data_IF_549042352036
#
_entry.id   IF_549042352036
#
_cell.length_a   1.000
_cell.length_b   1.000
_cell.length_c   1.000
_cell.angle_alpha   90.00
_cell.angle_beta   90.00
_cell.angle_gamma   90.00
#
_symmetry.space_group_name_H-M   'P 1'
#
loop_
_entity.id
_entity.type
_entity.pdbx_description
1 polymer ?
#
# COMPACT_ATOMS: atom_id res chain seq x y z
N UNK A 1 51.12 -35.42 11.97
CA UNK A 1 50.36 -34.76 13.11
C UNK A 1 49.28 -34.12 12.98
N UNK A 2 48.25 -34.40 13.28
CA UNK A 2 46.70 -34.24 12.70
C UNK A 2 46.14 -33.22 12.78
N UNK A 3 45.16 -32.82 11.37
CA UNK A 3 44.18 -31.80 11.21
C UNK A 3 43.17 -32.12 12.04
N UNK A 4 42.18 -30.94 12.48
CA UNK A 4 40.73 -31.08 12.01
C UNK A 4 40.62 -28.94 11.32
N UNK A 5 40.02 -29.73 10.33
CA UNK A 5 38.51 -29.46 9.76
C UNK A 5 37.62 -29.25 11.08
N UNK A 6 36.43 -27.42 11.09
CA UNK A 6 35.61 -27.74 11.42
C UNK A 6 34.98 -26.83 10.30
N UNK A 7 34.04 -27.52 9.52
CA UNK A 7 32.79 -27.68 8.33
C UNK A 7 31.33 -27.11 9.78
N UNK A 8 30.76 -26.29 9.02
CA UNK A 8 29.65 -25.27 9.50
C UNK A 8 29.46 -24.37 9.55
N UNK A 9 28.72 -23.11 9.47
CA UNK A 9 27.38 -23.68 8.48
C UNK A 9 27.15 -22.16 7.59
N UNK A 10 26.82 -22.78 6.78
CA UNK A 10 26.18 -22.13 5.54
C UNK A 10 24.43 -22.71 6.30
N UNK A 11 24.35 -21.73 6.40
CA UNK A 11 22.70 -21.38 6.49
C UNK A 11 21.82 -20.59 7.19
N UNK A 12 21.38 -19.25 6.82
CA UNK A 12 20.69 -17.90 7.53
C UNK A 12 20.20 -16.94 6.57
N UNK A 13 20.88 -16.68 5.27
CA UNK A 13 20.54 -15.43 4.42
C UNK A 13 19.54 -15.63 3.45
N UNK A 14 18.55 -16.69 3.41
CA UNK A 14 17.22 -16.97 2.53
C UNK A 14 16.14 -16.59 2.69
N UNK A 15 15.56 -15.85 3.57
CA UNK A 15 14.16 -15.84 4.75
C UNK A 15 13.40 -14.37 4.57
N UNK A 16 14.11 -13.77 3.87
CA UNK A 16 14.03 -12.08 4.14
C UNK A 16 13.23 -10.97 3.09
N UNK A 17 13.10 -11.74 2.40
CA UNK A 17 11.65 -11.17 1.87
C UNK A 17 10.09 -11.98 0.91
N UNK A 18 10.40 -13.21 1.24
CA UNK A 18 9.29 -14.05 0.06
C UNK A 18 8.37 -14.77 1.12
N UNK A 19 7.72 -13.72 1.81
CA UNK A 19 6.71 -13.69 2.88
C UNK A 19 5.37 -13.10 2.35
N UNK A 20 5.31 -12.35 1.32
CA UNK A 20 4.24 -11.75 0.82
C UNK A 20 3.72 -12.27 -0.88
N UNK A 21 4.66 -13.00 -1.03
CA UNK A 21 4.23 -13.25 -2.51
C UNK A 21 4.56 -15.05 -2.28
N UNK A 22 3.74 -15.60 -2.81
CA UNK A 22 3.05 -17.08 -2.56
C UNK A 22 3.90 -17.63 -3.35
N UNK A 23 4.45 -18.68 -3.03
CA UNK A 23 5.29 -20.03 -3.41
C UNK A 23 5.23 -21.50 -3.37
N UNK A 24 4.03 -22.09 -3.66
CA UNK A 24 4.14 -23.43 -3.40
C UNK A 24 4.29 -24.27 -2.23
N UNK A 25 3.53 -24.84 -2.08
CA UNK A 25 3.01 -26.14 -1.63
C UNK A 25 1.81 -26.93 -2.27
N UNK A 26 2.35 -27.90 -2.77
CA UNK A 26 1.15 -28.57 -3.46
C UNK A 26 0.11 -29.41 -2.37
N UNK A 27 -0.87 -29.71 -1.99
CA UNK A 27 -1.81 -30.74 -1.38
C UNK A 27 -3.05 -30.79 -1.43
N UNK A 28 -3.88 -31.27 -2.77
CA UNK A 28 -5.40 -31.02 -2.79
C UNK A 28 -6.23 -31.78 -1.76
N UNK A 29 -7.28 -30.82 -1.25
CA UNK A 29 -8.44 -31.59 -0.54
C UNK A 29 -9.64 -30.44 -0.93
N UNK A 30 -10.77 -31.27 -1.28
CA UNK A 30 -12.27 -31.01 -1.45
C UNK A 30 -12.71 -31.40 -0.41
N UNK A 31 -13.74 -30.26 -0.52
CA UNK A 31 -15.05 -30.29 0.46
C UNK A 31 -15.08 -28.70 1.11
N UNK A 32 -16.26 -28.08 1.04
CA UNK A 32 -17.57 -28.39 0.80
C UNK A 32 -18.57 -27.21 1.13
N UNK A 33 -19.35 -26.88 0.14
CA UNK A 33 -20.39 -25.55 0.44
C UNK A 33 -21.34 -25.96 1.66
N UNK A 34 -22.21 -24.95 2.37
CA UNK A 34 -23.59 -24.85 2.96
C UNK A 34 -24.30 -23.81 2.97
N UNK A 35 -25.23 -24.30 2.95
CA UNK A 35 -26.40 -23.57 1.58
C UNK A 35 -27.01 -21.91 2.14
N UNK A 36 -27.38 -21.50 1.05
CA UNK A 36 -28.01 -20.35 0.83
C UNK A 36 -29.88 -20.67 1.79
N UNK A 37 -30.02 -19.27 2.68
CA UNK A 37 -31.09 -19.28 3.39
C UNK A 37 -31.93 -17.81 2.35
N UNK A 38 -33.37 -18.27 1.95
CA UNK A 38 -33.89 -17.43 1.38
C UNK A 38 -34.65 -16.27 2.89
N UNK A 39 -34.58 -15.64 2.54
CA UNK A 39 -35.73 -14.40 3.97
C UNK A 39 -36.49 -13.33 2.35
N UNK A 40 -37.99 -13.94 2.48
CA UNK A 40 -38.54 -13.32 2.10
C UNK A 40 -39.15 -11.71 3.05
N UNK A 41 -39.04 -11.14 2.83
CA UNK A 41 -40.03 -10.00 3.39
C UNK A 41 -40.40 -8.62 2.51
N UNK A 42 -41.65 -8.94 2.11
CA UNK A 42 -42.62 -7.76 1.66
C UNK A 42 -43.00 -6.37 2.25
N UNK A 43 -42.51 -5.15 1.73
CA UNK A 43 -42.62 -3.94 2.00
C UNK A 43 -42.88 -3.02 0.76
N UNK A 44 -43.73 -3.10 -0.03
CA UNK A 44 -44.29 -1.69 -1.04
C UNK A 44 -44.52 -0.47 0.16
N UNK A 45 -43.34 0.55 -0.25
CA UNK A 45 -44.05 1.99 0.21
C UNK A 45 -43.60 2.88 -0.93
N UNK A 46 -44.41 4.01 -1.23
CA UNK A 46 -44.40 4.90 -2.71
C UNK A 46 -43.56 5.83 -2.00
N UNK A 47 -42.72 6.10 -3.36
CA UNK A 47 -42.20 7.03 -3.09
C UNK A 47 -42.47 8.53 -3.88
N UNK A 48 -42.56 9.65 -2.92
CA UNK A 48 -43.05 11.29 -3.38
C UNK A 48 -42.09 11.56 -3.76
N UNK A 49 -41.40 11.87 -4.90
CA UNK A 49 -40.17 12.52 -5.36
C UNK A 49 -40.49 14.20 -5.40
N UNK A 50 -40.35 14.80 -4.13
CA UNK A 50 -39.89 16.66 -4.08
C UNK A 50 -38.66 16.50 -4.60
N UNK A 51 -38.32 17.50 -5.70
CA UNK A 51 -37.36 18.27 -6.20
C UNK A 51 -37.55 19.44 -5.15
N UNK A 52 -36.25 19.86 -4.99
CA UNK A 52 -36.10 21.02 -4.23
C UNK A 52 -34.40 21.51 -4.69
N UNK A 53 -34.43 22.25 -5.52
CA UNK A 53 -33.01 22.97 -6.18
C UNK A 53 -32.32 22.74 -5.03
N UNK A 54 -30.59 22.80 -6.09
CA UNK A 54 -29.66 23.21 -5.63
C UNK A 54 -29.10 25.03 -5.27
N UNK A 55 -29.63 25.15 -3.93
CA UNK A 55 -28.80 26.43 -3.61
C UNK A 55 -27.66 26.13 -3.33
N UNK A 56 -26.27 26.48 -3.98
CA UNK A 56 -24.89 26.71 -3.62
C UNK A 56 -24.35 26.91 -2.57
N UNK A 57 -23.81 26.01 -1.82
CA UNK A 57 -23.69 25.97 -0.39
C UNK A 57 -21.99 26.28 -0.97
N UNK A 58 -21.81 27.35 -1.23
CA UNK A 58 -19.85 27.69 -0.68
C UNK A 58 -19.49 26.73 0.33
N UNK A 59 -18.80 25.39 -0.51
CA UNK A 59 -18.46 24.57 0.94
C UNK A 59 -17.03 25.16 1.64
N UNK A 60 -17.20 26.09 2.65
CA UNK A 60 -16.10 25.97 3.02
C UNK A 60 -15.83 24.63 3.26
N UNK A 61 -14.88 23.94 2.61
CA UNK A 61 -14.54 22.68 2.56
C UNK A 61 -13.32 22.63 3.75
N UNK A 62 -13.82 21.90 4.63
CA UNK A 62 -12.88 21.73 5.62
C UNK A 62 -11.92 20.56 5.00
N UNK A 63 -10.62 20.61 5.26
CA UNK A 63 -9.87 19.91 4.27
C UNK A 63 -9.84 18.73 5.26
N UNK A 64 -9.85 17.62 4.20
CA UNK A 64 -10.35 16.46 4.67
C UNK A 64 -9.33 16.04 5.30
N UNK A 65 -9.91 14.78 6.11
CA UNK A 65 -8.82 14.54 7.26
C UNK A 65 -7.43 13.72 6.86
N UNK A 66 -7.72 13.01 5.37
CA UNK A 66 -6.55 12.37 4.40
C UNK A 66 -5.20 13.40 4.50
N UNK A 67 -5.73 14.66 4.41
CA UNK A 67 -4.41 15.62 3.88
C UNK A 67 -3.42 15.91 5.43
N UNK A 68 -3.61 15.24 6.49
CA UNK A 68 -2.60 14.61 7.16
C UNK A 68 -1.70 13.70 6.83
N UNK A 69 -2.23 12.64 5.51
CA UNK A 69 -1.54 11.78 4.96
C UNK A 69 -0.62 12.68 3.88
N UNK A 70 -0.92 13.89 3.15
CA UNK A 70 -0.29 14.35 1.94
C UNK A 70 1.07 14.35 2.26
N UNK A 71 1.82 13.75 3.20
CA UNK A 71 2.95 14.44 3.05
C UNK A 71 3.57 12.77 2.11
N UNK A 72 2.85 11.94 1.93
CA UNK A 72 3.04 10.32 2.20
C UNK A 72 3.04 10.49 0.09
N UNK A 73 2.58 11.84 -0.53
CA UNK A 73 2.27 11.92 -2.05
C UNK A 73 3.59 12.00 -2.57
N UNK A 74 4.44 11.01 -3.69
CA UNK A 74 5.26 11.37 -4.41
C UNK A 74 5.75 9.60 -4.70
N UNK A 75 7.04 9.64 -4.86
CA UNK A 75 7.61 7.87 -5.39
C UNK A 75 8.77 7.88 -4.33
N UNK A 76 9.05 6.92 -3.89
CA UNK A 76 9.88 6.30 -2.14
C UNK A 76 10.41 4.45 -2.67
N UNK A 77 11.46 4.52 -2.02
CA UNK A 77 11.97 3.77 -1.50
C UNK A 77 12.97 3.82 -0.37
N UNK A 78 12.83 2.50 -0.14
CA UNK A 78 13.78 1.93 1.14
C UNK A 78 14.62 1.43 0.83
N UNK A 79 15.76 2.02 1.94
CA UNK A 79 17.30 1.72 1.47
C UNK A 79 17.88 0.05 1.93
N UNK A 80 16.81 -0.39 2.01
CA UNK A 80 16.97 -2.02 2.22
C UNK A 80 18.25 -2.46 0.44
N UNK A 81 19.30 -3.32 1.22
CA UNK A 81 20.22 -4.01 -0.15
C UNK A 81 19.73 -5.58 -0.40
N UNK A 82 19.23 -6.17 0.45
CA UNK A 82 18.55 -7.23 -0.41
C UNK A 82 17.05 -7.63 -0.97
N UNK A 83 16.44 -6.48 -0.42
CA UNK A 83 15.21 -6.60 -0.23
C UNK A 83 14.56 -4.79 -0.33
N UNK A 84 14.16 -4.32 -1.71
CA UNK A 84 13.39 -3.18 -1.80
C UNK A 84 12.08 -3.26 -1.85
N UNK A 85 11.43 -1.86 -1.23
CA UNK A 85 10.19 -1.59 -1.52
C UNK A 85 10.09 -0.93 -2.10
N UNK A 86 9.67 -0.17 -3.46
CA UNK A 86 9.53 0.87 -4.40
C UNK A 86 8.14 0.99 -4.40
N UNK A 87 7.40 2.51 -3.83
CA UNK A 87 6.24 2.66 -3.93
C UNK A 87 6.06 4.36 -4.62
N UNK A 88 4.78 4.62 -5.55
CA UNK A 88 4.06 5.88 -5.84
C UNK A 88 2.88 6.04 -5.27
N UNK A 89 2.85 6.84 -4.50
CA UNK A 89 1.43 7.31 -4.13
C UNK A 89 0.95 8.60 -4.52
N UNK A 90 -0.57 8.72 -4.81
CA UNK A 90 -0.95 10.16 -5.29
C UNK A 90 -2.55 9.93 -5.38
N UNK A 91 -2.67 11.11 -4.75
CA UNK A 91 -4.07 11.55 -4.65
C UNK A 91 -4.85 11.33 -6.55
N UNK A 92 -6.47 10.72 -5.89
CA UNK A 92 -7.29 10.15 -6.60
C UNK A 92 -8.33 10.72 -6.44
N UNK A 93 -9.36 11.04 -7.43
CA UNK A 93 -10.87 11.44 -7.49
C UNK A 93 -11.65 12.52 -6.80
N UNK A 94 -10.30 13.53 -7.13
CA UNK A 94 -10.23 15.03 -6.57
C UNK A 94 -9.68 15.20 -4.75
N UNK A 95 -8.66 14.39 -4.46
CA UNK A 95 -8.05 14.25 -3.66
C UNK A 95 -9.39 13.66 -2.40
N UNK A 96 -10.27 12.57 -2.78
CA UNK A 96 -10.96 11.55 -1.91
C UNK A 96 -10.38 10.87 -1.52
N UNK A 97 -8.95 10.01 -2.23
CA UNK A 97 -8.70 9.14 -1.62
C UNK A 97 -6.86 9.38 -1.99
N UNK A 98 -6.16 8.63 -1.03
CA UNK A 98 -4.90 7.99 -1.69
C UNK A 98 -5.00 6.99 -2.83
N UNK A 99 -3.99 6.96 -3.35
CA UNK A 99 -3.72 5.27 -4.16
C UNK A 99 -2.21 5.14 -4.06
N UNK A 100 -1.93 4.04 -3.94
CA UNK A 100 -0.54 4.04 -3.65
C UNK A 100 -0.33 2.26 -4.47
N UNK A 101 0.45 2.15 -5.77
CA UNK A 101 0.95 1.44 -6.58
C UNK A 101 2.64 1.38 -5.46
N UNK A 102 2.69 -0.38 -5.51
CA UNK A 102 3.89 -0.57 -4.69
C UNK A 102 4.55 -1.55 -5.51
N UNK A 103 5.45 -2.03 -5.37
CA UNK A 103 6.97 -3.56 -6.14
C UNK A 103 7.70 -4.01 -4.90
N UNK A 104 7.77 -4.73 -4.62
CA UNK A 104 8.87 -5.98 -3.40
C UNK A 104 9.80 -6.45 -4.56
N UNK A 105 10.97 -5.58 -4.55
CA UNK A 105 12.27 -6.29 -4.99
C UNK A 105 13.50 -7.18 -4.22
N UNK A 106 13.59 -8.21 -4.49
CA UNK A 106 14.52 -9.30 -4.24
C UNK A 106 15.69 -9.76 -5.04
N UNK A 107 16.81 -9.51 -4.64
CA UNK A 107 17.75 -9.55 -5.65
C UNK A 107 17.73 -9.29 -6.86
N UNK A 108 17.07 -7.99 -6.98
CA UNK A 108 16.40 -7.33 -8.42
C UNK A 108 15.48 -7.87 -9.23
N UNK A 109 14.80 -8.74 -8.74
CA UNK A 109 13.43 -9.31 -9.13
C UNK A 109 12.40 -8.59 -8.43
N UNK A 110 11.49 -8.29 -9.50
CA UNK A 110 10.05 -8.14 -8.60
C UNK A 110 9.22 -9.38 -8.16
N UNK A 111 8.61 -9.54 -7.09
CA UNK A 111 8.47 -10.97 -6.89
C UNK A 111 6.80 -10.55 -6.19
N UNK A 112 6.54 -9.26 -5.83
CA UNK A 112 5.37 -8.63 -5.61
C UNK A 112 4.92 -7.24 -6.08
N UNK A 113 4.03 -7.28 -6.48
CA UNK A 113 3.41 -5.83 -6.70
C UNK A 113 1.99 -5.81 -6.24
N UNK A 114 1.79 -4.57 -5.86
CA UNK A 114 0.14 -4.88 -5.72
C UNK A 114 -0.23 -3.05 -5.66
N UNK A 115 -1.58 -2.82 -5.74
CA UNK A 115 -2.35 -1.16 -5.18
C UNK A 115 -3.13 -1.29 -4.01
N UNK A 116 -2.91 -0.06 -3.19
CA UNK A 116 -3.50 0.19 -2.18
C UNK A 116 -4.32 1.63 -2.17
N UNK A 117 -5.61 1.51 -1.93
CA UNK A 117 -6.45 2.62 -1.59
C UNK A 117 -6.21 3.06 0.19
N UNK A 118 -6.30 4.22 -0.05
CA UNK A 118 -6.27 5.10 1.36
C UNK A 118 -7.94 5.95 1.23
N UNK A 119 -8.56 5.65 2.18
CA UNK A 119 -9.78 6.71 2.45
C UNK A 119 -10.02 7.44 3.92
N UNK A 120 -11.28 8.29 4.01
CA UNK A 120 -11.57 8.59 4.79
C UNK A 120 -12.62 7.69 5.03
N UNK A 121 -13.34 6.82 6.36
CA UNK A 121 -14.25 6.66 6.57
C UNK A 121 -15.35 7.76 8.00
N UNK A 122 -16.68 7.81 7.10
CA UNK A 122 -17.17 9.48 7.96
C UNK A 122 -17.78 8.73 9.17
N UNK A 123 -18.39 7.48 8.87
CA UNK A 123 -19.19 6.50 10.08
C UNK A 123 -17.98 6.57 11.05
N UNK A 124 -17.09 5.79 10.58
CA UNK A 124 -16.17 5.33 12.05
C UNK A 124 -15.36 6.28 12.37
N UNK A 125 -14.98 7.64 11.30
CA UNK A 125 -14.52 8.88 12.16
C UNK A 125 -12.84 8.64 11.70
N UNK A 126 -12.98 7.64 10.75
CA UNK A 126 -11.23 7.08 10.75
C UNK A 126 -10.42 7.17 9.27
N UNK A 127 -9.47 7.23 9.47
CA UNK A 127 -8.22 6.49 7.69
C UNK A 127 -8.48 5.24 8.08
N UNK A 128 -8.85 4.53 7.13
CA UNK A 128 -9.30 3.10 6.17
C UNK A 128 -7.77 2.76 4.84
N UNK A 129 -7.95 2.03 4.54
CA UNK A 129 -7.33 1.21 3.68
C UNK A 129 -7.29 -0.07 3.15
N UNK A 130 -7.81 -0.44 1.85
CA UNK A 130 -7.70 -1.71 0.92
C UNK A 130 -5.98 -1.52 0.27
N UNK A 131 -5.88 -3.38 -0.04
CA UNK A 131 -4.32 -3.46 -0.06
C UNK A 131 -4.82 -4.54 -1.36
N UNK A 132 -4.52 -4.71 -2.67
CA UNK A 132 -4.35 -5.93 -3.61
C UNK A 132 -3.29 -6.60 -4.38
N UNK A 133 -2.99 -7.50 -4.12
CA UNK A 133 -1.53 -8.03 -4.62
C UNK A 133 -1.52 -9.10 -5.81
N UNK A 134 -0.64 -8.95 -6.52
CA UNK A 134 -0.01 -9.84 -7.71
C UNK A 134 -0.78 -11.08 -7.35
N UNK A 135 -0.34 -11.44 -6.35
CA UNK A 135 -0.37 -13.39 -5.93
C UNK A 135 -2.22 -13.42 -5.82
N UNK A 136 -3.09 -12.75 -5.57
CA UNK A 136 -4.59 -12.48 -5.65
C UNK A 136 -4.89 -12.34 -3.72
N UNK A 137 -3.96 -11.93 -3.40
CA UNK A 137 -4.59 -11.84 -2.25
C UNK A 137 -4.98 -10.62 -1.43
N UNK A 138 -5.31 -9.68 -0.83
CA UNK A 138 -5.97 -8.61 -0.30
C UNK A 138 -5.98 -8.38 1.23
N UNK A 139 -6.30 -7.56 1.77
CA UNK A 139 -6.65 -6.92 2.92
C UNK A 139 -6.71 -5.30 3.29
N UNK A 140 -7.21 -5.02 4.61
CA UNK A 140 -7.61 -3.96 5.09
C UNK A 140 -6.96 -3.62 6.30
N UNK A 141 -6.85 -2.23 6.34
CA UNK A 141 -5.59 -1.65 7.36
C UNK A 141 -6.81 -0.21 8.24
N UNK A 142 -6.58 -0.26 9.15
CA UNK A 142 -6.96 0.81 10.12
C UNK A 142 -6.06 1.39 10.69
N UNK A 143 -6.08 2.85 10.77
CA UNK A 143 -4.60 3.83 10.29
C UNK A 143 -5.07 4.93 11.90
N UNK A 144 -4.05 4.87 12.46
CA UNK A 144 -3.72 5.43 13.85
C UNK A 144 -2.99 6.43 14.02
N UNK A 145 -3.20 7.88 14.26
CA UNK A 145 -2.16 8.79 14.80
C UNK A 145 -1.31 9.04 16.25
N UNK A 146 -0.34 8.87 16.41
CA UNK A 146 0.17 9.09 17.15
C UNK A 146 1.37 9.76 17.43
N UNK A 147 1.29 11.86 17.76
CA UNK A 147 2.27 12.25 17.06
C UNK A 147 2.59 12.67 15.84
N UNK A 148 3.63 12.24 15.90
CA UNK A 148 4.61 11.93 14.00
C UNK A 148 4.68 10.05 13.58
N UNK A 149 4.22 9.78 13.96
CA UNK A 149 3.34 8.43 13.66
C UNK A 149 2.28 7.80 13.24
N UNK A 150 2.69 7.08 12.08
CA UNK A 150 1.11 6.30 11.87
C UNK A 150 1.58 5.25 12.26
N UNK A 151 0.35 4.28 12.93
CA UNK A 151 0.32 2.69 13.22
C UNK A 151 -1.03 2.45 12.20
N UNK A 152 -0.71 1.32 11.71
CA UNK A 152 -1.78 0.90 10.88
C UNK A 152 -1.74 -0.24 11.29
N UNK A 153 -2.94 -1.07 11.67
CA UNK A 153 -3.49 -2.58 12.10
C UNK A 153 -3.79 -2.99 10.88
N UNK A 154 -3.18 -4.13 10.48
CA UNK A 154 -3.79 -4.80 8.65
C UNK A 154 -4.00 -6.31 9.21
N UNK A 155 -4.96 -6.60 8.30
CA UNK A 155 -5.48 -8.04 8.26
C UNK A 155 -5.58 -8.39 7.04
N UNK A 156 -5.11 -9.68 6.52
CA UNK A 156 -4.96 -9.74 5.00
C UNK A 156 -5.55 -10.82 4.81
N UNK A 157 -6.54 -11.54 3.35
CA UNK A 157 -6.70 -12.84 3.30
C UNK A 157 -5.60 -13.03 2.28
N UNK A 158 -4.78 -14.61 2.17
CA UNK A 158 -3.77 -14.60 1.15
C UNK A 158 -4.53 -15.40 -0.16
N UNK A 159 -3.83 -15.52 -0.93
CA UNK A 159 -3.95 -16.40 -2.30
C UNK A 159 -4.24 -17.89 -1.89
N UNK A 160 -3.78 -18.26 -0.65
CA UNK A 160 -3.75 -19.44 -0.41
C UNK A 160 -5.63 -19.60 0.58
N UNK A 161 -6.08 -18.61 1.02
CA UNK A 161 -7.24 -18.32 1.59
C UNK A 161 -6.41 -17.77 3.03
N UNK A 162 -5.19 -18.54 3.32
CA UNK A 162 -4.97 -18.02 4.85
C UNK A 162 -4.98 -16.71 5.59
N UNK A 163 -5.21 -16.48 6.73
CA UNK A 163 -4.99 -14.77 7.34
C UNK A 163 -3.76 -14.75 7.57
N UNK A 164 -3.77 -13.69 7.35
CA UNK A 164 -2.17 -13.10 7.46
C UNK A 164 -2.76 -11.45 8.76
N UNK A 165 -1.71 -10.73 9.31
CA UNK A 165 -1.94 -9.81 10.28
C UNK A 165 -0.69 -9.23 10.45
N UNK A 166 -0.29 -8.24 10.43
CA UNK A 166 1.06 -7.28 10.81
C UNK A 166 0.16 -5.88 11.70
N UNK A 167 1.26 -4.97 12.55
CA UNK A 167 1.17 -3.69 12.92
C UNK A 167 2.52 -2.91 12.48
N UNK A 168 2.20 -2.24 10.86
CA UNK A 168 3.04 -1.33 10.52
C UNK A 168 3.16 0.11 11.27
N UNK A 169 4.30 0.57 11.59
CA UNK A 169 4.78 1.63 11.88
C UNK A 169 5.09 2.91 10.57
N UNK A 170 4.86 3.55 10.27
CA UNK A 170 5.47 4.81 9.57
C UNK A 170 5.47 6.41 10.64
N UNK A 171 6.61 6.69 10.34
CA UNK A 171 7.16 7.92 11.43
C UNK A 171 7.58 8.91 10.29
N UNK A 172 6.88 10.10 10.79
CA UNK A 172 7.20 11.05 9.82
C UNK A 172 9.04 11.68 10.16
N UNK A 173 9.29 11.72 9.36
CA UNK A 173 10.86 12.24 9.45
C UNK A 173 11.03 13.87 9.26
N UNK A 174 10.94 14.09 7.47
CA UNK A 174 10.95 15.06 6.72
C UNK A 174 10.13 14.69 5.37
N UNK A 175 10.18 16.30 4.59
CA UNK A 175 9.48 15.97 3.04
C UNK A 175 9.88 14.62 2.08
N UNK A 176 11.24 14.33 2.65
CA UNK A 176 11.87 13.48 1.84
C UNK A 176 12.18 12.31 2.70
N UNK A 177 11.80 12.34 3.79
CA UNK A 177 12.37 10.94 4.44
C UNK A 177 11.02 10.35 5.29
N UNK A 178 10.84 9.11 5.59
CA UNK A 178 10.47 8.85 6.79
C UNK A 178 10.60 7.15 7.21
N UNK A 179 10.33 6.85 8.34
CA UNK A 179 10.98 5.38 8.61
C UNK A 179 10.08 4.54 8.66
N UNK A 180 9.59 3.58 8.79
CA UNK A 180 9.09 1.86 8.33
C UNK A 180 9.50 1.08 9.68
N UNK A 181 8.54 0.19 9.88
CA UNK A 181 9.06 -1.05 10.48
C UNK A 181 7.74 -2.00 10.45
N UNK A 182 7.24 -2.79 10.40
CA UNK A 182 6.51 -3.70 10.56
C UNK A 182 7.07 -4.69 11.41
N UNK A 183 5.59 -4.92 13.05
CA UNK A 183 6.08 -5.99 14.23
C UNK A 183 4.32 -6.72 14.08
N UNK A 184 4.34 -7.38 15.20
CA UNK A 184 3.13 -8.56 15.27
C UNK A 184 2.92 -9.13 14.27
N UNK A 185 3.84 -9.91 12.80
CA UNK A 185 3.08 -10.19 11.92
C UNK A 185 3.20 -11.85 12.07
N UNK A 186 2.02 -12.56 11.67
CA UNK A 186 1.49 -13.75 11.32
C UNK A 186 1.14 -13.78 10.44
N UNK A 187 1.18 -15.45 10.07
CA UNK A 187 0.61 -16.01 8.69
C UNK A 187 -0.23 -16.99 9.04
N UNK A 188 -1.18 -17.58 9.06
CA UNK A 188 -2.25 -18.67 9.37
C UNK A 188 -1.67 -19.18 11.24
N UNK A 189 -1.25 -18.16 12.16
CA UNK A 189 -1.81 -18.33 13.35
C UNK A 189 0.04 -18.24 13.97
N UNK A 190 0.57 -18.37 12.76
CA UNK A 190 2.27 -18.20 12.98
C UNK A 190 2.93 -17.33 12.90
N UNK A 191 3.92 -16.63 14.04
CA UNK A 191 4.71 -15.66 13.78
C UNK A 191 5.76 -15.52 13.42
N UNK A 192 5.53 -14.26 12.15
CA UNK A 192 6.87 -14.44 11.49
C UNK A 192 7.57 -12.85 12.12
N UNK A 193 9.17 -13.10 11.73
CA UNK A 193 10.16 -12.19 12.32
C UNK A 193 9.68 -10.90 11.71
N UNK A 194 9.59 -9.87 12.99
CA UNK A 194 9.65 -8.22 12.30
C UNK A 194 10.52 -8.28 11.13
N UNK A 195 9.87 -7.04 10.44
CA UNK A 195 10.64 -6.27 9.49
C UNK A 195 11.47 -5.21 10.49
N UNK A 196 12.53 -4.65 10.97
CA UNK A 196 13.34 -3.82 11.55
C UNK A 196 13.44 -2.34 11.05
N UNK A 197 12.64 -1.75 11.39
CA UNK A 197 13.20 -0.22 11.46
C UNK A 197 13.88 0.11 10.25
N UNK A 198 13.84 0.47 9.31
CA UNK A 198 14.59 0.95 8.03
C UNK A 198 13.75 2.37 7.52
N UNK A 199 14.95 3.03 6.52
CA UNK A 199 14.77 4.32 6.23
C UNK A 199 13.88 4.64 4.71
N UNK A 200 13.10 5.19 5.09
CA UNK A 200 12.58 5.12 3.01
C UNK A 200 12.85 6.82 2.71
N UNK A 201 13.12 6.66 1.49
CA UNK A 201 13.90 7.97 0.77
C UNK A 201 13.06 7.96 -0.03
N UNK A 202 12.69 9.41 -0.59
CA UNK A 202 11.82 9.76 -1.97
C UNK A 202 12.98 9.91 -2.95
N UNK A 203 12.02 8.93 -3.99
CA UNK A 203 13.06 9.21 -5.60
C UNK A 203 12.37 10.76 -6.03
N UNK A 204 13.65 11.31 -6.38
CA UNK A 204 13.25 12.26 -6.74
C UNK A 204 12.93 12.04 -8.58
N UNK A 205 12.20 12.40 -8.73
CA UNK A 205 11.61 12.25 -10.53
C UNK A 205 12.60 12.70 -11.32
N UNK A 206 12.78 12.61 -12.26
CA UNK A 206 13.52 12.79 -13.24
C UNK A 206 12.72 14.15 -13.82
N UNK A 207 13.34 15.46 -13.25
CA UNK A 207 13.01 16.50 -13.59
C UNK A 207 13.22 16.79 -15.36
N UNK A 208 12.00 16.29 -15.75
CA UNK A 208 12.31 16.66 -17.26
C UNK A 208 12.59 17.45 -17.54
N UNK A 209 13.48 17.78 -18.55
CA UNK A 209 14.99 18.52 -18.39
C UNK A 209 13.53 20.58 -19.10
N UNK A 210 14.99 20.86 -19.10
CA UNK A 210 14.88 22.37 -19.31
C UNK A 210 14.10 22.89 -20.48
N UNK A 211 13.06 23.53 -20.75
CA UNK A 211 12.85 24.44 -22.13
C UNK A 211 14.14 25.78 -22.30
N UNK A 212 14.65 24.66 -23.29
CA UNK A 212 15.96 24.92 -24.48
C UNK A 212 15.52 25.57 -25.32
N UNK A 213 14.75 26.72 -25.67
CA UNK A 213 15.04 27.08 -27.35
C UNK A 213 14.86 26.64 -28.30
N UNK A 214 13.98 26.68 -29.34
CA UNK A 214 14.29 27.21 -30.57
C UNK A 214 14.03 27.95 -31.09
N UNK A 215 14.89 29.15 -31.03
CA UNK A 215 14.67 30.21 -31.88
C UNK A 215 14.57 29.70 -33.76
N UNK A 216 13.48 29.98 -34.28
CA UNK A 216 13.43 30.06 -35.71
C UNK A 216 14.18 31.64 -35.87
N UNK A 217 14.71 31.38 -37.13
CA UNK A 217 15.49 32.33 -38.08
C UNK A 217 14.44 32.77 -39.29
N UNK A 218 14.22 34.57 -38.62
CA UNK A 218 13.32 35.02 -39.74
C UNK A 218 13.95 34.68 -41.28
N UNK A 219 13.14 34.00 -42.41
CA UNK A 219 13.54 34.20 -43.94
C UNK A 219 13.55 35.43 -44.81
N UNK A 220 14.26 35.99 -45.43
CA UNK A 220 13.67 37.30 -46.29
C UNK A 220 12.65 37.03 -47.11
N UNK A 221 12.54 38.16 -47.51
CA UNK A 221 11.45 38.06 -48.70
C UNK A 221 11.73 38.97 -49.31
N UNK A 222 12.60 38.50 -50.57
CA UNK A 222 12.48 39.00 -51.98
C UNK A 222 11.74 38.68 -52.95
N UNK A 223 11.32 39.58 -54.06
CA UNK A 223 10.27 39.61 -54.90
C UNK A 223 8.82 39.98 -55.14
#
# INVERSE_FOLDING_TARGET
MKRPFLLGALAGSLLFAASWAGATWLAASRAADPPSETSTDVATDQAEETSRSSEGAEEDSAASPLQELAWLVGQWSDQGKEVTNVSKIQWAYDGAFLTRSFQVIVDGKAVLKGTQVVAWDPVKKRIRSWVFDSSGGFGEGIWLRDGNQWLIKKTFTLATGERASALNVITYVDENTFRFKSVNREIGGQLLPNVPETTVVRLQGDSQGSSSTDSIPSQEASQ
#
